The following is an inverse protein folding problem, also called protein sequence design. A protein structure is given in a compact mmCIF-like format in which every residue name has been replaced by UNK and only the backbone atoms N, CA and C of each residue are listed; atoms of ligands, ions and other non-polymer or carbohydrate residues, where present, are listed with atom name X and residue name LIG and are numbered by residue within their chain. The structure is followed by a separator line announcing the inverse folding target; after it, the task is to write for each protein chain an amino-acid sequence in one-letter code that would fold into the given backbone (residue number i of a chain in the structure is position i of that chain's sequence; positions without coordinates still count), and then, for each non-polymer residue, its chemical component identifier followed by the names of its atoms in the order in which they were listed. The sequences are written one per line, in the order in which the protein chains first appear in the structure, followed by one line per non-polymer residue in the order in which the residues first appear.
data_IF_069420082528
#
_entry.id   IF_069420082528
#
_cell.length_a   1.000
_cell.length_b   1.000
_cell.length_c   1.000
_cell.angle_alpha   90.00
_cell.angle_beta   90.00
_cell.angle_gamma   90.00
#
_symmetry.space_group_name_H-M   'P 1'
#
loop_
_entity.id
_entity.type
_entity.pdbx_description
1 polymer ?
#
# COMPACT_ATOMS: atom_id res chain seq x y z
N UNK A 1 9.82 9.01 -4.22
CA UNK A 1 9.34 8.19 -3.35
C UNK A 1 7.98 7.24 -4.18
N UNK A 2 8.21 6.25 -4.62
CA UNK A 2 7.10 5.29 -5.00
C UNK A 2 6.84 3.71 -3.92
N UNK A 3 6.23 4.23 -4.35
CA UNK A 3 5.29 3.52 -3.14
C UNK A 3 4.21 1.81 -3.72
N UNK A 4 4.82 1.04 -3.58
CA UNK A 4 3.83 -0.41 -4.56
C UNK A 4 2.82 -0.87 -3.05
N UNK A 5 1.21 -0.44 -3.29
CA UNK A 5 0.43 -0.92 -2.67
C UNK A 5 0.10 -2.25 -2.69
N UNK A 6 -0.71 -3.16 -2.10
CA UNK A 6 -0.97 -4.08 -2.59
C UNK A 6 -2.27 -4.64 -1.43
N UNK A 7 -3.42 -5.27 -2.02
CA UNK A 7 -3.98 -6.05 -1.18
C UNK A 7 -4.59 -6.83 -1.77
N UNK A 8 -3.72 -8.43 -1.03
CA UNK A 8 -4.13 -9.36 -1.02
C UNK A 8 -5.71 -9.81 -1.13
N UNK A 9 -6.22 -10.99 -1.66
CA UNK A 9 -7.72 -11.35 -1.76
C UNK A 9 -7.58 -12.82 -2.27
N UNK A 10 -8.32 -13.52 -1.87
CA UNK A 10 -8.48 -14.59 -2.11
C UNK A 10 -9.18 -15.08 -3.68
N UNK A 11 -9.38 -14.37 -4.17
CA UNK A 11 -10.12 -13.93 -5.33
C UNK A 11 -9.43 -13.33 -6.17
N UNK A 12 -9.69 -12.03 -5.73
CA UNK A 12 -9.20 -10.64 -6.42
C UNK A 12 -7.44 -10.11 -5.49
N UNK A 13 -6.70 -9.74 -6.02
CA UNK A 13 -5.91 -9.29 -5.39
C UNK A 13 -5.37 -7.53 -6.10
N UNK A 14 -5.75 -6.59 -5.56
CA UNK A 14 -5.29 -5.23 -5.75
C UNK A 14 -3.95 -5.14 -5.35
N UNK A 15 -3.44 -4.18 -6.49
CA UNK A 15 -2.29 -3.24 -6.74
C UNK A 15 -1.99 -2.54 -7.33
N UNK A 16 -1.02 -1.04 -7.24
CA UNK A 16 -0.83 -0.22 -7.79
C UNK A 16 0.49 0.84 -7.09
N UNK A 17 0.98 1.68 -7.76
CA UNK A 17 2.03 2.30 -7.55
C UNK A 17 1.73 3.54 -7.52
N UNK A 18 1.73 4.08 -6.44
CA UNK A 18 1.89 5.74 -6.21
C UNK A 18 3.56 6.79 -5.82
N UNK A 19 2.89 7.91 -6.67
CA UNK A 19 4.53 8.53 -6.28
C UNK A 19 4.32 9.38 -5.42
N UNK A 20 4.64 9.99 -4.67
CA UNK A 20 5.37 11.32 -4.22
C UNK A 20 5.79 11.96 -5.15
N UNK A 21 5.55 13.26 -5.83
CA UNK A 21 6.39 14.42 -6.69
C UNK A 21 7.20 15.45 -5.84
N UNK A 22 7.94 16.20 -5.99
CA UNK A 22 8.69 16.94 -5.43
C UNK A 22 7.87 18.18 -5.23
N UNK A 23 6.92 18.73 -5.52
CA UNK A 23 5.88 19.55 -4.53
C UNK A 23 5.04 18.58 -4.23
N UNK A 24 5.04 17.79 -3.46
CA UNK A 24 4.49 17.39 -2.08
C UNK A 24 2.94 16.41 -2.78
N UNK A 25 2.56 16.81 -3.73
CA UNK A 25 1.74 16.04 -5.02
C UNK A 25 1.70 14.28 -5.25
N UNK A 26 0.31 13.54 -5.13
CA UNK A 26 0.58 12.17 -5.43
C UNK A 26 0.51 12.30 -7.13
N UNK A 27 0.60 11.16 -7.47
CA UNK A 27 0.05 10.86 -8.53
C UNK A 27 -0.02 8.92 -8.86
N UNK A 28 -0.48 8.60 -9.37
CA UNK A 28 -0.84 7.11 -9.85
C UNK A 28 0.02 6.70 -11.20
N UNK A 29 0.68 5.74 -10.77
CA UNK A 29 1.66 5.55 -11.77
C UNK A 29 0.55 4.27 -12.41
N UNK A 30 -0.15 3.94 -11.66
CA UNK A 30 -0.79 2.53 -12.26
C UNK A 30 -1.79 1.82 -11.10
N UNK A 31 -2.40 1.25 -12.10
CA UNK A 31 -3.74 0.38 -10.54
C UNK A 31 -4.35 -0.43 -11.50
N UNK A 32 -3.98 -1.57 -11.00
CA UNK A 32 -4.28 -2.86 -11.56
C UNK A 32 -5.26 -3.76 -10.28
N UNK A 33 -5.88 -5.05 -10.89
CA UNK A 33 -5.97 -6.37 -10.12
C UNK A 33 -5.75 -7.94 -10.99
N UNK A 34 -5.79 -8.67 -10.26
CA UNK A 34 -6.07 -9.93 -10.78
C UNK A 34 -7.16 -10.70 -10.32
N UNK A 35 -7.24 -11.57 -11.24
CA UNK A 35 -8.37 -12.79 -10.99
C UNK A 35 -8.12 -13.77 -11.22
N UNK A 36 -8.26 -14.16 -9.80
CA UNK A 36 -7.62 -15.56 -9.66
C UNK A 36 -8.59 -16.63 -9.41
N UNK A 37 -8.81 -17.06 -10.64
CA UNK A 37 -10.24 -17.91 -10.97
C UNK A 37 -10.01 -19.40 -10.47
N UNK A 38 -11.34 -19.62 -9.61
CA UNK A 38 -11.30 -20.70 -8.98
C UNK A 38 -11.17 -22.11 -9.54
N UNK A 39 -11.47 -22.27 -11.18
CA UNK A 39 -11.67 -23.08 -11.73
C UNK A 39 -9.70 -23.10 -12.25
N UNK A 40 -8.88 -22.54 -11.83
CA UNK A 40 -7.35 -22.67 -12.26
C UNK A 40 -6.99 -23.53 -10.40
N UNK A 41 -5.98 -24.41 -10.66
CA UNK A 41 -5.10 -24.98 -9.68
C UNK A 41 -4.58 -23.83 -8.67
N UNK A 42 -4.26 -23.59 -7.68
CA UNK A 42 -4.17 -22.95 -6.52
C UNK A 42 -2.45 -22.55 -7.15
N UNK A 43 -1.77 -23.39 -6.98
CA UNK A 43 -0.36 -23.03 -7.56
C UNK A 43 -0.56 -22.21 -8.81
N UNK A 44 -0.83 -22.49 -10.14
CA UNK A 44 -0.97 -21.13 -11.01
C UNK A 44 -1.54 -20.05 -10.61
N UNK A 45 -2.93 -19.88 -10.03
CA UNK A 45 -3.40 -18.86 -9.75
C UNK A 45 -1.71 -18.18 -8.73
N UNK A 46 -1.43 -18.59 -7.55
CA UNK A 46 0.20 -17.76 -7.04
C UNK A 46 1.02 -17.52 -7.86
N UNK A 47 1.39 -18.22 -9.04
CA UNK A 47 2.11 -18.01 -10.14
C UNK A 47 1.81 -16.83 -10.70
N UNK A 48 0.48 -16.38 -10.91
CA UNK A 48 -0.13 -15.72 -11.88
C UNK A 48 0.28 -13.68 -10.69
N UNK A 49 -0.08 -14.18 -9.80
CA UNK A 49 0.26 -13.11 -8.50
C UNK A 49 1.73 -12.62 -8.73
N UNK A 50 2.25 -13.38 -8.00
CA UNK A 50 4.07 -13.77 -8.40
C UNK A 50 4.47 -12.96 -9.23
N UNK A 51 3.93 -13.42 -11.03
CA UNK A 51 4.43 -12.98 -12.09
C UNK A 51 3.66 -11.58 -12.42
N UNK A 52 3.18 -11.32 -12.03
CA UNK A 52 2.44 -9.48 -12.16
C UNK A 52 2.73 -8.62 -11.57
N UNK A 53 3.71 -9.41 -9.83
CA UNK A 53 3.65 -8.35 -9.48
C UNK A 53 5.30 -8.25 -9.59
N UNK A 54 5.94 -9.22 -10.11
CA UNK A 54 7.41 -9.31 -10.30
C UNK A 54 7.75 -8.39 -11.80
N UNK A 55 6.71 -8.21 -12.44
CA UNK A 55 6.77 -7.35 -13.59
C UNK A 55 6.50 -6.05 -13.66
N UNK A 56 5.97 -5.70 -12.48
CA UNK A 56 5.44 -4.29 -11.75
C UNK A 56 6.44 -3.79 -11.19
N UNK A 57 6.93 -4.91 -10.41
CA UNK A 57 8.03 -4.24 -9.88
C UNK A 57 9.50 -4.02 -10.72
N UNK A 58 9.47 -4.48 -11.72
CA UNK A 58 10.49 -4.55 -12.80
C UNK A 58 10.68 -3.09 -13.27
N UNK A 59 9.46 -2.90 -14.29
CA UNK A 59 8.80 -1.85 -14.55
C UNK A 59 9.01 -0.35 -13.88
N UNK A 60 8.47 -0.21 -13.19
CA UNK A 60 7.99 0.85 -12.16
C UNK A 60 9.20 1.29 -11.12
N UNK A 61 9.66 0.25 -10.50
CA UNK A 61 10.69 0.09 -9.45
C UNK A 61 10.13 0.90 -8.43
N UNK A 62 9.44 0.30 -7.37
CA UNK A 62 9.00 1.23 -6.17
C UNK A 62 9.78 0.86 -5.35
N UNK A 63 10.14 1.97 -5.00
CA UNK A 63 11.31 2.65 -3.45
C UNK A 63 11.00 0.96 -2.23
N UNK A 64 9.57 0.65 -1.64
CA UNK A 64 9.02 0.08 -1.38
C UNK A 64 7.70 -1.00 -1.50
N UNK A 65 7.33 -1.70 -0.61
CA UNK A 65 6.25 -2.64 -0.58
C UNK A 65 5.51 -1.88 0.12
N UNK A 66 3.66 -2.06 0.71
CA UNK A 66 3.22 -1.81 1.35
C UNK A 66 2.03 -3.09 1.28
N UNK A 67 1.52 -3.66 2.32
CA UNK A 67 0.40 -4.45 2.28
C UNK A 67 -0.55 -4.30 4.01
N UNK A 68 -1.71 -4.17 3.46
CA UNK A 68 -2.74 -4.22 4.80
C UNK A 68 -1.76 -5.46 5.95
N UNK A 69 -2.51 -5.05 7.04
CA UNK A 69 -2.11 -6.21 7.74
C UNK A 69 -3.74 -7.33 7.99
N UNK A 70 -3.32 -8.55 8.15
CA UNK A 70 -4.20 -9.53 8.23
C UNK A 70 -4.97 -9.46 8.61
N UNK A 71 -6.35 -9.24 8.82
CA UNK A 71 -7.71 -9.35 9.45
C UNK A 71 -8.28 -10.64 9.28
N UNK A 72 -9.37 -10.94 10.57
CA UNK A 72 -9.91 -12.31 10.60
C UNK A 72 -11.21 -12.31 9.48
N UNK A 73 -10.57 -13.51 8.50
CA UNK A 73 -11.07 -14.14 7.38
C UNK A 73 -12.46 -14.69 8.24
N UNK A 74 -13.54 -14.51 7.81
CA UNK A 74 -14.91 -14.87 8.08
C UNK A 74 -14.63 -16.67 7.98
N UNK A 75 -14.18 -17.14 6.98
CA UNK A 75 -14.24 -18.46 6.35
C UNK A 75 -12.61 -18.99 6.38
N UNK A 76 -12.50 -19.84 7.10
CA UNK A 76 -10.85 -20.62 6.93
C UNK A 76 -10.90 -21.19 6.04
N UNK A 77 -11.17 -21.10 4.46
CA UNK A 77 -11.12 -21.97 3.71
C UNK A 77 -9.96 -20.97 2.77
N UNK A 78 -11.10 -19.44 2.78
CA UNK A 78 -10.67 -18.33 2.48
C UNK A 78 -9.12 -17.80 2.75
N UNK A 79 -9.51 -17.95 3.88
CA UNK A 79 -7.95 -17.46 4.77
C UNK A 79 -7.17 -17.92 4.48
N UNK A 80 -6.88 -19.42 4.51
CA UNK A 80 -6.13 -19.83 4.13
C UNK A 80 -5.31 -19.42 2.59
N UNK A 81 -6.47 -19.35 1.28
CA UNK A 81 -5.93 -18.91 0.28
C UNK A 81 -5.19 -17.72 0.47
N UNK A 82 -5.59 -16.49 0.91
CA UNK A 82 -5.15 -14.95 1.79
C UNK A 82 -4.07 -15.28 1.95
N UNK A 83 -3.78 -16.08 3.08
CA UNK A 83 -2.37 -16.48 2.93
C UNK A 83 -1.71 -16.94 2.27
N UNK A 84 -1.54 -17.87 1.42
CA UNK A 84 -1.00 -18.21 0.20
C UNK A 84 -0.34 -17.04 -0.54
N UNK A 85 -1.33 -16.25 -0.75
CA UNK A 85 -1.75 -15.01 -1.89
C UNK A 85 -0.73 -13.97 -1.20
N UNK A 86 -0.93 -13.70 0.01
CA UNK A 86 -0.09 -12.73 0.94
C UNK A 86 1.55 -12.99 0.83
N UNK A 87 1.85 -15.04 1.05
CA UNK A 87 3.43 -14.96 1.36
C UNK A 87 4.28 -14.72 0.06
N UNK A 88 3.16 -15.32 -1.46
CA UNK A 88 3.50 -14.91 -2.78
C UNK A 88 4.04 -13.28 -2.85
N UNK A 89 2.92 -12.59 -2.48
CA UNK A 89 3.27 -10.90 -2.06
C UNK A 89 4.83 -10.12 -1.50
N UNK A 90 5.15 -10.96 -0.33
CA UNK A 90 6.02 -10.68 0.21
C UNK A 90 7.32 -11.31 -0.10
N UNK A 91 6.94 -12.46 -0.87
CA UNK A 91 7.96 -13.14 -1.49
C UNK A 91 8.43 -12.43 -2.53
N UNK A 92 7.88 -11.75 -3.34
CA UNK A 92 8.12 -11.00 -4.48
C UNK A 92 8.49 -10.37 -4.29
N UNK A 93 8.42 -9.12 -3.14
CA UNK A 93 8.71 -7.77 -2.93
C UNK A 93 10.49 -8.16 -2.62
N UNK A 94 10.53 -9.06 -1.48
CA UNK A 94 11.92 -9.63 -0.91
C UNK A 94 12.81 -9.98 -1.62
N UNK A 95 12.50 -10.65 -3.08
CA UNK A 95 13.27 -11.21 -4.21
C UNK A 95 13.68 -10.11 -4.67
N UNK A 96 12.70 -8.79 -4.87
CA UNK A 96 13.58 -7.25 -5.70
C UNK A 96 14.48 -6.67 -4.41
N UNK A 97 14.71 -7.11 -3.22
CA UNK A 97 15.12 -6.65 -2.33
C UNK A 97 14.49 -5.47 -1.69
N UNK A 98 13.08 -5.15 -1.51
CA UNK A 98 12.53 -3.84 -1.20
C UNK A 98 11.88 -4.28 0.24
N UNK A 99 12.07 -3.29 0.72
CA UNK A 99 11.35 -3.06 2.28
C UNK A 99 9.90 -3.29 2.28
N UNK A 100 9.06 -4.41 3.16
CA UNK A 100 7.90 -4.39 3.55
C UNK A 100 7.39 -3.69 4.45
N UNK A 101 6.42 -2.85 4.15
CA UNK A 101 5.86 -2.30 5.07
C UNK A 101 4.50 -3.16 5.76
N UNK A 102 3.57 -2.80 6.57
CA UNK A 102 2.66 -3.63 7.02
C UNK A 102 1.73 -1.90 8.11
N UNK A 103 -0.04 -2.12 7.38
CA UNK A 103 -0.77 -1.45 8.02
C UNK A 103 -1.40 -1.73 8.46
N UNK A 104 -2.33 -1.57 9.77
CA UNK A 104 -3.89 -1.81 10.01
C UNK A 104 -4.51 -1.29 9.03
N UNK A 105 -5.91 -1.48 9.33
CA UNK A 105 -6.87 -1.41 8.28
C UNK A 105 -7.60 0.31 8.82
N UNK A 106 -7.57 0.18 10.25
CA UNK A 106 -7.72 1.63 11.05
C UNK A 106 -6.88 2.59 10.66
N UNK A 107 -5.26 2.63 10.50
CA UNK A 107 -4.60 3.41 10.29
C UNK A 107 -4.67 3.78 9.04
N UNK A 108 -4.32 2.66 7.96
CA UNK A 108 -4.91 3.23 6.25
C UNK A 108 -6.22 4.04 6.30
N UNK A 109 -7.58 3.89 6.85
CA UNK A 109 -8.43 4.39 6.91
C UNK A 109 -8.40 6.11 7.55
N UNK A 110 -7.30 6.31 8.76
CA UNK A 110 -7.54 7.62 9.21
C UNK A 110 -6.61 8.34 8.38
N UNK A 111 -5.18 7.65 7.89
CA UNK A 111 -4.22 8.53 7.15
C UNK A 111 -4.89 8.93 5.51
N UNK A 112 -5.59 8.45 5.00
CA UNK A 112 -6.43 8.78 3.57
C UNK A 112 -7.44 10.05 3.75
N UNK A 113 -8.49 9.32 5.35
CA UNK A 113 -9.76 9.98 5.51
C UNK A 113 -9.56 11.18 6.69
N UNK A 114 -8.70 10.94 7.65
CA UNK A 114 -8.32 11.27 8.51
C UNK A 114 -9.05 10.73 9.63
N UNK A 115 -9.99 9.87 9.35
CA UNK A 115 -11.21 9.29 10.56
C UNK A 115 -11.09 7.90 10.27
N UNK A 116 -10.40 7.10 11.24
CA UNK A 116 -9.89 5.80 11.22
C UNK A 116 -11.48 4.78 11.31
N UNK A 117 -12.67 5.56 11.57
CA UNK A 117 -13.92 4.74 11.18
C UNK A 117 -14.75 4.83 9.78
N UNK A 118 -13.98 5.39 9.16
CA UNK A 118 -14.26 5.47 7.55
C UNK A 118 -15.14 4.25 6.87
N UNK A 119 -16.11 4.52 5.98
CA UNK A 119 -16.31 3.61 5.12
C UNK A 119 -15.70 3.33 4.12
N UNK A 120 -15.62 1.91 3.55
CA UNK A 120 -14.89 1.59 2.17
C UNK A 120 -15.62 2.38 0.81
N UNK A 121 -16.21 3.01 0.64
CA UNK A 121 -16.37 4.05 -0.28
C UNK A 121 -15.97 5.76 0.10
N UNK A 122 -15.41 5.75 1.11
CA UNK A 122 -15.23 6.79 1.24
C UNK A 122 -14.02 6.92 1.05
N UNK A 123 -12.89 5.79 1.94
CA UNK A 123 -11.81 5.81 1.37
C UNK A 123 -11.48 5.93 0.02
N UNK A 124 -12.38 5.31 -0.77
CA UNK A 124 -11.75 5.18 -2.01
C UNK A 124 -12.45 6.44 -3.08
N UNK A 125 -13.25 7.42 -2.13
CA UNK A 125 -13.34 9.02 -2.94
C UNK A 125 -11.97 9.78 -2.76
N UNK A 126 -11.47 9.35 -1.76
CA UNK A 126 -10.66 10.04 -0.66
C UNK A 126 -9.23 9.84 -1.71
N UNK A 127 -9.25 8.55 -2.15
CA UNK A 127 -8.07 7.96 -2.78
C UNK A 127 -8.05 8.71 -4.45
N UNK A 128 -9.03 9.31 -4.80
CA UNK A 128 -9.58 9.88 -6.38
C UNK A 128 -8.68 11.36 -6.09
N UNK A 129 -9.22 12.00 -4.83
CA UNK A 129 -9.38 13.43 -4.24
C UNK A 129 -8.09 13.32 -4.25
N UNK A 130 -7.25 12.80 -3.31
CA UNK A 130 -5.77 12.80 -3.15
C UNK A 130 -4.47 12.52 -4.31
N UNK A 131 -5.14 11.68 -5.44
CA UNK A 131 -4.55 11.40 -6.49
C UNK A 131 -4.77 12.47 -7.43
N UNK A 132 -5.63 13.29 -7.65
CA UNK A 132 -5.99 14.20 -8.54
C UNK A 132 -6.62 13.58 -9.52
N UNK A 133 -7.49 12.41 -10.13
CA UNK A 133 -7.55 11.49 -10.81
C UNK A 133 -8.91 11.56 -10.76
N UNK A 134 -9.61 11.54 -12.31
CA UNK A 134 -10.54 11.11 -12.44
C UNK A 134 -10.84 9.63 -12.90
N UNK A 135 -10.13 9.09 -12.98
CA UNK A 135 -9.69 7.67 -12.77
C UNK A 135 -10.77 6.73 -12.50
N UNK A 136 -11.50 5.96 -12.62
CA UNK A 136 -12.49 4.81 -12.20
C UNK A 136 -11.53 3.16 -11.21
N UNK A 137 -11.00 3.53 -10.59
CA UNK A 137 -10.68 2.68 -10.09
C UNK A 137 -11.61 1.32 -9.55
N UNK A 138 -10.73 0.30 -9.85
CA UNK A 138 -11.61 -1.11 -9.30
C UNK A 138 -11.15 -1.23 -7.69
N UNK A 139 -12.17 -1.56 -7.09
CA UNK A 139 -12.38 -1.93 -4.95
C UNK A 139 -10.71 -1.91 -4.79
N UNK A 140 -10.82 -3.53 -5.26
CA UNK A 140 -8.91 -3.83 -4.86
C UNK A 140 -8.08 -2.72 -5.43
N UNK A 141 -8.17 -2.36 -6.41
CA UNK A 141 -7.19 -1.33 -6.86
C UNK A 141 -7.18 -0.43 -5.75
N UNK A 142 -8.12 0.45 -5.49
CA UNK A 142 -8.44 1.31 -4.93
C UNK A 142 -8.39 1.44 -3.42
N UNK A 143 -7.95 0.12 -2.52
CA UNK A 143 -7.70 -0.42 -1.29
C UNK A 143 -6.26 -0.44 -1.66
N UNK A 144 -5.61 -1.22 -2.70
CA UNK A 144 -3.98 -0.91 -2.79
C UNK A 144 -3.71 0.50 -3.09
N UNK A 145 -4.03 1.23 -3.43
CA UNK A 145 -3.85 2.73 -3.34
C UNK A 145 -3.83 3.71 -2.44
N UNK A 146 -4.57 3.04 -1.28
CA UNK A 146 -4.90 3.47 0.04
C UNK A 146 -3.69 2.88 0.91
N UNK A 147 -3.25 2.23 0.55
CA UNK A 147 -2.62 1.37 1.90
C UNK A 147 -0.85 2.36 1.31
N UNK A 148 -0.37 2.42 -0.29
CA UNK A 148 0.21 3.31 -0.80
C UNK A 148 0.45 5.01 -0.22
N UNK A 149 -0.64 5.17 0.06
CA UNK A 149 -0.86 6.88 0.31
C UNK A 149 -0.53 6.77 1.70
N UNK A 150 -1.11 5.96 2.50
CA UNK A 150 -1.06 5.46 3.72
C UNK A 150 0.68 5.37 4.13
N UNK A 151 1.39 5.15 3.61
CA UNK A 151 3.16 4.91 3.58
C UNK A 151 3.67 6.34 3.64
N UNK A 152 2.90 7.08 2.60
CA UNK A 152 3.89 7.85 2.01
C UNK A 152 3.24 8.82 3.21
N UNK A 153 1.90 9.15 3.82
CA UNK A 153 1.53 10.15 4.89
C UNK A 153 2.56 10.00 5.99
N UNK A 154 2.85 8.35 6.55
CA UNK A 154 2.83 8.08 7.69
C UNK A 154 4.59 8.62 7.49
N UNK A 155 5.55 7.86 6.63
CA UNK A 155 6.72 8.93 6.55
C UNK A 155 7.29 10.39 6.68
N UNK A 156 5.94 11.15 6.10
CA UNK A 156 6.11 12.91 5.86
C UNK A 156 6.26 12.98 7.50
N UNK A 157 4.99 12.55 8.33
CA UNK A 157 5.13 12.38 10.26
C UNK A 157 6.24 12.11 11.20
N UNK A 158 7.04 11.15 10.43
CA UNK A 158 8.52 10.91 10.94
C UNK A 158 9.33 11.92 10.82
N UNK A 159 9.66 11.93 9.48
CA UNK A 159 10.55 12.76 9.25
C UNK A 159 10.32 14.66 9.70
N UNK A 160 8.80 14.84 9.58
CA UNK A 160 8.96 16.51 10.59
C UNK A 160 9.24 15.96 11.65
N UNK A 161 8.47 14.81 12.68
CA UNK A 161 9.02 14.82 14.07
C UNK A 161 10.44 14.73 14.06
N UNK A 162 11.47 14.38 13.49
CA UNK A 162 12.78 14.09 13.68
C UNK A 162 13.43 15.88 13.56
N UNK A 163 12.77 16.14 12.36
CA UNK A 163 13.30 17.18 11.72
C UNK A 163 12.83 18.69 13.50
N UNK A 164 11.77 18.52 13.91
CA UNK A 164 11.54 19.02 14.86
C UNK A 164 11.95 18.58 16.13
N UNK A 165 12.84 17.75 16.16
CA UNK A 165 13.34 17.16 17.72
C UNK A 165 15.33 17.95 17.46
N UNK A 166 15.22 17.65 16.10
CA UNK A 166 16.56 17.91 15.35
C UNK A 166 16.66 19.59 15.96
N UNK A 167 15.98 20.31 15.56
CA UNK A 167 15.73 22.32 16.00
C UNK A 167 15.86 22.62 17.39
N UNK A 168 14.82 21.87 18.05
CA UNK A 168 14.43 21.74 19.19
C UNK A 168 16.17 21.13 20.07
N UNK A 169 17.01 20.68 19.96
CA UNK A 169 17.96 19.78 20.40
C UNK A 169 19.47 21.22 19.81
N UNK A 170 19.40 21.60 18.88
CA UNK A 170 20.08 22.98 17.69
C UNK A 170 19.67 24.14 19.01
N UNK A 171 18.66 24.20 19.18
CA UNK A 171 17.73 25.46 20.33
C UNK A 171 18.53 25.46 21.30
N UNK A 172 18.37 24.47 22.18
CA UNK A 172 19.02 24.27 23.71
C UNK A 172 20.05 24.81 23.68
N UNK A 173 21.12 24.06 22.95
CA UNK A 173 22.57 24.28 22.61
C UNK A 173 23.12 25.69 22.51
N UNK A 174 21.88 26.39 21.82
CA UNK A 174 22.50 27.54 21.23
C UNK A 174 22.26 28.59 22.87
N UNK A 175 21.46 28.26 23.75
CA UNK A 175 20.94 29.06 24.97
C UNK A 175 22.17 28.92 26.01
N UNK A 176 22.76 27.97 25.68
CA UNK A 176 23.99 27.66 27.12
C UNK A 176 25.34 28.20 26.67
N UNK A 177 25.55 29.03 25.73
CA UNK A 177 26.44 30.13 25.39
C UNK A 177 26.81 31.40 25.48
#
# INVERSE_FOLDING_TARGET
MKVLGIDPGSIKTGYGVVQKQSGGGLVCLGAWNTNLSPSKPLSERLFAVYDTLSAVITELKPDCVVVETMFFAKNARSAVVLAHVRGVALMAAAKAGLKVYEYDPKTIKLAVTGYGGAEKEQVQKMVKLLLKSDSIYQPDAADALATAICHINHSRHAVLSEETALKNVNRKMKIQV
#
